data_IF_495582726012
#
_entry.id   IF_495582726012
#
_cell.length_a   1.000
_cell.length_b   1.000
_cell.length_c   1.000
_cell.angle_alpha   90.00
_cell.angle_beta   90.00
_cell.angle_gamma   90.00
#
_symmetry.space_group_name_H-M   'P 1'
#
loop_
_entity.id
_entity.type
_entity.pdbx_description
1 polymer ?
#
# COMPACT_ATOMS: atom_id res chain seq x y z
N UNK A 1 -39.19 -13.13 33.25
CA UNK A 1 -38.13 -11.83 33.21
C UNK A 1 -36.84 -12.44 32.15
N UNK A 2 -36.44 -12.08 31.14
CA UNK A 2 -35.54 -12.56 30.40
C UNK A 2 -35.18 -11.29 29.76
N UNK A 3 -33.96 -10.82 30.41
CA UNK A 3 -33.30 -9.36 30.32
C UNK A 3 -32.35 -9.69 28.60
N UNK A 4 -32.62 -8.93 27.44
CA UNK A 4 -32.17 -9.28 26.69
C UNK A 4 -30.90 -8.43 26.87
N UNK A 5 -29.70 -9.51 26.88
CA UNK A 5 -27.97 -9.17 27.03
C UNK A 5 -27.79 -8.27 25.15
N UNK A 6 -28.74 -7.90 24.73
CA UNK A 6 -28.20 -6.84 23.70
C UNK A 6 -29.07 -5.02 23.95
N UNK A 7 -27.98 -4.80 24.37
CA UNK A 7 -28.36 -3.41 24.48
C UNK A 7 -27.54 -2.54 24.22
N UNK A 8 -28.27 -1.60 23.37
CA UNK A 8 -27.79 -0.24 23.07
C UNK A 8 -27.13 -0.16 21.50
N UNK A 9 -27.12 0.63 20.55
CA UNK A 9 -26.90 1.28 19.35
C UNK A 9 -25.83 1.42 19.39
N UNK A 10 -25.06 2.81 20.80
CA UNK A 10 -24.04 2.67 20.64
C UNK A 10 -22.73 1.73 21.32
N UNK A 11 -23.32 0.86 21.73
CA UNK A 11 -21.88 -0.86 21.92
C UNK A 11 -21.28 -0.83 20.97
N UNK A 12 -22.17 -1.27 19.33
CA UNK A 12 -21.80 -2.27 18.60
C UNK A 12 -21.06 -1.08 17.66
N UNK A 13 -21.58 0.03 17.40
CA UNK A 13 -20.32 1.16 16.49
C UNK A 13 -19.16 1.17 17.01
N UNK A 14 -18.79 0.90 18.43
CA UNK A 14 -17.74 1.13 19.43
C UNK A 14 -16.72 -0.21 19.14
N UNK A 15 -17.56 -1.26 19.04
CA UNK A 15 -17.26 -2.73 18.88
C UNK A 15 -16.77 -2.48 17.39
N UNK A 16 -17.39 -2.38 16.19
CA UNK A 16 -16.62 -2.37 14.99
C UNK A 16 -15.52 -1.41 14.96
N UNK A 17 -15.43 0.08 15.47
CA UNK A 17 -14.31 0.79 15.72
C UNK A 17 -12.89 -0.30 16.21
N UNK A 18 -13.45 -0.95 17.58
CA UNK A 18 -12.44 -1.09 17.70
C UNK A 18 -11.28 -2.39 17.49
N UNK A 19 -12.43 -3.38 16.65
CA UNK A 19 -12.07 -4.36 15.50
C UNK A 19 -11.47 -3.59 14.69
N UNK A 20 -11.83 -2.87 13.93
CA UNK A 20 -11.19 -1.73 13.33
C UNK A 20 -9.61 -1.09 13.77
N UNK A 21 -9.12 -0.73 15.05
CA UNK A 21 -7.83 -0.77 15.53
C UNK A 21 -7.19 -2.36 15.26
N UNK A 22 -7.88 -3.75 15.88
CA UNK A 22 -7.20 -4.39 15.80
C UNK A 22 -6.77 -5.15 14.14
N UNK A 23 -7.86 -5.05 13.17
CA UNK A 23 -7.39 -4.86 11.42
C UNK A 23 -6.25 -4.36 11.49
N UNK A 24 -6.06 -2.85 11.71
CA UNK A 24 -5.55 -2.04 10.77
C UNK A 24 -3.91 -2.47 11.18
N UNK A 25 -3.85 -2.90 13.30
CA UNK A 25 -2.84 -3.30 13.65
C UNK A 25 -2.29 -4.44 13.42
N UNK A 26 -2.86 -5.62 12.66
CA UNK A 26 -2.62 -7.16 12.47
C UNK A 26 -2.24 -6.86 10.87
N UNK A 27 -2.49 -6.36 9.78
CA UNK A 27 -2.50 -5.89 8.55
C UNK A 27 -1.11 -6.46 8.42
N UNK A 28 0.16 -5.98 8.98
CA UNK A 28 1.57 -6.41 8.68
C UNK A 28 2.22 -7.41 9.11
N UNK A 29 1.55 -8.44 9.93
CA UNK A 29 2.04 -9.17 10.47
C UNK A 29 1.36 -10.72 10.25
N UNK A 30 -0.27 -10.85 9.67
CA UNK A 30 -0.76 -11.98 9.55
C UNK A 30 -2.48 -11.73 8.66
N UNK A 31 -2.46 -12.92 8.36
CA UNK A 31 -3.37 -12.79 7.75
C UNK A 31 -4.67 -13.04 8.89
N UNK A 32 -4.25 -13.61 10.14
CA UNK A 32 -5.46 -13.22 11.10
C UNK A 32 -6.09 -12.23 11.14
N UNK A 33 -5.80 -10.63 10.35
CA UNK A 33 -6.75 -9.74 10.59
C UNK A 33 -8.01 -9.67 9.25
N UNK A 34 -8.27 -10.90 8.60
CA UNK A 34 -9.31 -11.15 8.38
C UNK A 34 -10.74 -11.75 9.45
N UNK A 35 -10.01 -12.21 10.53
CA UNK A 35 -11.23 -12.23 11.32
C UNK A 35 -11.73 -11.16 12.59
N UNK A 36 -10.84 -10.11 12.76
CA UNK A 36 -11.72 -9.07 12.93
C UNK A 36 -12.25 -8.11 12.19
N UNK A 37 -11.80 -8.15 10.29
CA UNK A 37 -12.88 -7.74 9.89
C UNK A 37 -14.29 -8.60 9.25
N UNK A 38 -14.08 -9.51 9.60
CA UNK A 38 -15.28 -10.05 8.82
C UNK A 38 -16.06 -10.08 10.28
N UNK A 39 -15.87 -10.09 11.23
CA UNK A 39 -16.78 -9.54 12.56
C UNK A 39 -17.22 -8.10 12.18
N UNK A 40 -16.68 -7.53 12.47
CA UNK A 40 -16.54 -6.00 12.08
C UNK A 40 -17.56 -5.28 10.83
N UNK A 41 -17.56 -6.67 9.55
CA UNK A 41 -18.54 -6.85 8.45
C UNK A 41 -20.47 -7.39 9.18
N UNK A 42 -20.00 -8.75 9.78
CA UNK A 42 -20.86 -8.57 10.70
C UNK A 42 -22.18 -7.72 11.05
N UNK A 43 -21.21 -7.35 12.05
CA UNK A 43 -22.00 -6.25 12.97
C UNK A 43 -22.92 -5.52 12.14
N UNK A 44 -21.86 -4.60 11.22
CA UNK A 44 -21.89 -3.70 10.17
C UNK A 44 -23.41 -4.10 9.33
N UNK A 45 -23.61 -5.19 9.09
CA UNK A 45 -24.50 -5.39 8.20
C UNK A 45 -25.54 -5.35 9.00
N UNK A 46 -25.01 -5.91 10.50
CA UNK A 46 -26.69 -6.46 11.60
C UNK A 46 -26.74 -4.65 11.78
N UNK A 47 -26.34 -3.86 11.66
CA UNK A 47 -27.04 -2.43 12.12
C UNK A 47 -27.10 -2.40 11.01
N UNK A 48 -27.26 -2.27 9.61
CA UNK A 48 -27.75 -1.90 8.30
C UNK A 48 -29.22 -2.42 8.36
N UNK A 49 -29.25 -3.40 8.95
CA UNK A 49 -30.64 -4.38 9.31
C UNK A 49 -31.38 -3.81 9.47
N UNK A 50 -30.77 -3.20 11.07
CA UNK A 50 -31.45 -2.30 12.37
C UNK A 50 -32.10 -1.36 11.70
N UNK A 51 -31.40 -0.02 11.48
CA UNK A 51 -31.35 1.11 11.42
C UNK A 51 -31.56 1.89 9.86
N UNK A 52 -31.55 0.80 8.73
CA UNK A 52 -31.28 1.09 7.33
C UNK A 52 -30.21 1.68 6.64
N UNK A 53 -30.16 1.64 4.90
CA UNK A 53 -28.87 1.80 4.28
C UNK A 53 -27.99 3.04 4.65
N UNK A 54 -28.69 4.13 5.91
CA UNK A 54 -28.46 5.37 5.58
C UNK A 54 -27.02 5.43 6.20
N UNK A 55 -26.64 4.46 7.14
CA UNK A 55 -25.70 3.46 8.00
C UNK A 55 -24.44 3.84 7.47
N UNK A 56 -24.46 3.33 6.03
CA UNK A 56 -22.99 3.23 5.54
C UNK A 56 -22.30 4.66 4.87
N UNK A 57 -21.46 4.61 4.51
CA UNK A 57 -20.72 5.96 4.07
C UNK A 57 -19.84 5.10 3.26
N UNK A 58 -20.29 5.50 1.36
CA UNK A 58 -19.10 5.12 0.37
C UNK A 58 -17.89 5.64 0.00
N UNK A 59 -18.70 6.90 0.64
CA UNK A 59 -17.37 7.75 0.13
C UNK A 59 -17.41 8.71 -1.40
N UNK A 60 -16.98 10.26 -1.56
CA UNK A 60 -17.35 10.47 -2.92
C UNK A 60 -16.57 9.77 -3.95
N UNK A 61 -15.58 8.92 -3.72
CA UNK A 61 -15.24 8.01 -4.69
C UNK A 61 -16.36 6.79 -5.48
N UNK A 62 -17.23 6.68 -4.99
CA UNK A 62 -17.92 5.74 -4.89
C UNK A 62 -17.87 5.25 -6.66
N UNK A 63 -18.32 6.13 -7.78
CA UNK A 63 -18.54 5.67 -9.02
C UNK A 63 -17.44 5.20 -9.41
N UNK A 64 -15.98 5.25 -9.18
CA UNK A 64 -14.71 5.09 -9.42
C UNK A 64 -14.44 3.52 -8.78
N UNK A 65 -14.81 3.33 -7.79
CA UNK A 65 -14.95 2.32 -7.02
C UNK A 65 -15.64 1.35 -7.26
N UNK A 66 -17.04 1.35 -7.53
CA UNK A 66 -17.83 0.38 -7.90
C UNK A 66 -17.44 -0.16 -9.49
N UNK A 67 -17.47 0.92 -10.37
CA UNK A 67 -16.85 0.52 -11.60
C UNK A 67 -15.12 -0.57 -11.65
N UNK A 68 -14.68 0.05 -10.75
CA UNK A 68 -13.55 -1.04 -10.78
C UNK A 68 -13.82 -2.25 -10.15
N UNK A 69 -14.58 -2.57 -9.16
CA UNK A 69 -15.00 -4.04 -8.36
C UNK A 69 -16.21 -4.24 -9.91
N UNK A 70 -16.94 -3.65 -10.65
CA UNK A 70 -17.97 -4.53 -11.19
C UNK A 70 -16.74 -4.86 -12.51
N UNK A 71 -15.83 -4.24 -13.48
CA UNK A 71 -14.93 -4.52 -14.38
C UNK A 71 -14.02 -5.63 -14.12
N UNK A 72 -13.49 -5.62 -12.89
CA UNK A 72 -12.56 -6.61 -12.20
C UNK A 72 -12.98 -8.02 -12.25
N UNK A 73 -14.42 -7.77 -11.54
CA UNK A 73 -15.72 -8.95 -11.16
C UNK A 73 -16.38 -9.83 -12.92
N UNK A 74 -15.75 -8.83 -14.05
CA UNK A 74 -16.23 -9.06 -15.73
C UNK A 74 -15.11 -9.56 -15.72
N UNK A 75 -14.07 -9.52 -15.88
CA UNK A 75 -12.77 -10.17 -16.03
C UNK A 75 -12.74 -11.18 -15.51
N UNK A 76 -12.76 -11.72 -14.47
CA UNK A 76 -13.09 -13.37 -14.06
C UNK A 76 -13.31 -14.13 -15.66
N UNK A 77 -14.34 -13.72 -16.39
CA UNK A 77 -15.01 -14.33 -17.44
C UNK A 77 -14.07 -14.81 -18.51
N UNK A 78 -12.79 -13.73 -18.75
CA UNK A 78 -11.49 -14.08 -19.59
C UNK A 78 -10.27 -15.13 -18.84
N UNK A 79 -10.95 -15.24 -17.63
CA UNK A 79 -9.75 -16.00 -16.66
C UNK A 79 -9.50 -17.64 -16.78
N UNK A 80 -8.20 -18.07 -17.42
CA UNK A 80 -8.54 -19.42 -18.17
C UNK A 80 -8.87 -20.50 -16.73
N UNK A 81 -8.16 -20.00 -15.44
CA UNK A 81 -9.43 -20.52 -14.21
C UNK A 81 -10.20 -19.50 -13.56
N UNK A 82 -11.17 -19.55 -13.99
CA UNK A 82 -12.87 -18.71 -13.42
C UNK A 82 -12.66 -19.24 -11.83
N UNK A 83 -13.01 -20.53 -11.47
CA UNK A 83 -12.66 -20.16 -10.01
C UNK A 83 -11.55 -19.60 -9.19
N UNK A 84 -10.64 -19.92 -9.65
CA UNK A 84 -9.32 -19.42 -9.26
C UNK A 84 -9.53 -17.80 -8.98
N UNK A 85 -10.17 -17.37 -10.21
CA UNK A 85 -10.05 -15.67 -10.50
C UNK A 85 -11.15 -15.04 -9.64
N UNK A 86 -12.46 -15.77 -8.99
CA UNK A 86 -13.38 -15.54 -8.56
C UNK A 86 -13.34 -15.73 -6.94
N UNK A 87 -12.06 -16.47 -6.74
CA UNK A 87 -11.47 -17.08 -5.17
C UNK A 87 -10.92 -15.52 -5.04
N UNK A 88 -9.99 -15.17 -5.63
CA UNK A 88 -8.65 -13.97 -5.78
C UNK A 88 -9.72 -12.68 -5.87
N UNK A 89 -11.00 -12.80 -6.67
CA UNK A 89 -11.91 -11.59 -6.17
C UNK A 89 -12.65 -11.25 -5.02
N UNK A 90 -13.25 -12.35 -4.78
CA UNK A 90 -13.74 -12.05 -3.50
C UNK A 90 -13.03 -12.00 -2.34
N UNK A 91 -11.74 -12.29 -2.29
CA UNK A 91 -10.58 -12.17 -0.71
C UNK A 91 -9.78 -11.19 -1.12
N UNK A 92 -9.92 -10.51 -2.41
CA UNK A 92 -8.90 -8.79 -2.10
C UNK A 92 -9.41 -7.92 -2.69
N UNK A 93 -9.94 -7.80 -4.14
CA UNK A 93 -10.91 -6.59 -4.19
C UNK A 93 -11.90 -6.45 -3.49
N UNK A 94 -12.99 -6.93 -3.19
CA UNK A 94 -13.84 -7.04 -2.40
C UNK A 94 -13.86 -7.01 -0.94
N UNK A 95 -12.37 -7.50 -0.48
CA UNK A 95 -12.29 -7.43 1.00
C UNK A 95 -11.64 -5.97 1.44
N UNK A 96 -10.86 -5.68 0.21
CA UNK A 96 -10.41 -3.97 0.07
C UNK A 96 -11.17 -3.34 0.25
N UNK A 97 -12.53 -3.20 -0.53
CA UNK A 97 -13.43 -2.49 -1.17
C UNK A 97 -14.81 -2.36 0.81
N UNK A 98 -14.37 -3.67 1.46
CA UNK A 98 -14.98 -4.32 2.86
C UNK A 98 -14.31 -2.85 3.74
N UNK A 99 -13.20 -3.40 3.83
CA UNK A 99 -12.02 -2.48 4.62
C UNK A 99 -12.55 -1.21 4.81
N UNK A 100 -12.68 -0.39 3.43
CA UNK A 100 -12.52 1.15 2.61
C UNK A 100 -14.00 1.19 3.33
N UNK A 101 -15.36 1.07 2.93
CA UNK A 101 -16.17 0.92 3.53
C UNK A 101 -16.23 1.54 4.64
N UNK A 102 -15.80 0.37 5.56
CA UNK A 102 -16.36 0.31 7.48
C UNK A 102 -15.34 1.53 7.48
N UNK A 103 -13.81 1.47 7.20
CA UNK A 103 -13.51 3.08 7.72
C UNK A 103 -13.96 4.11 7.70
N UNK A 104 -14.30 4.49 6.27
CA UNK A 104 -14.99 5.76 5.57
C UNK A 104 -16.27 5.77 6.73
N UNK A 105 -16.85 4.64 6.88
CA UNK A 105 -17.86 4.92 7.79
C UNK A 105 -18.07 5.13 9.27
N UNK A 106 -17.26 4.19 9.71
CA UNK A 106 -17.34 4.03 11.36
C UNK A 106 -16.19 4.84 11.75
N UNK A 107 -15.07 5.72 10.53
CA UNK A 107 -14.25 6.51 11.47
C UNK A 107 -14.63 8.33 11.21
N UNK A 108 -15.64 8.58 11.89
CA UNK A 108 -16.10 9.33 11.79
C UNK A 108 -16.05 10.46 12.87
N UNK A 109 -14.75 10.45 13.99
CA UNK A 109 -14.35 11.33 14.53
C UNK A 109 -12.99 11.47 14.98
N UNK A 110 -12.44 12.99 15.47
CA UNK A 110 -10.93 13.14 14.64
C UNK A 110 -10.08 11.79 15.63
N UNK A 111 -10.73 11.72 17.02
CA UNK A 111 -10.06 10.28 17.67
C UNK A 111 -10.20 9.13 17.37
N UNK A 112 -10.92 8.80 16.89
CA UNK A 112 -10.95 7.42 16.03
C UNK A 112 -10.01 7.19 15.07
N UNK A 113 -10.17 8.14 14.00
CA UNK A 113 -8.69 8.51 13.13
C UNK A 113 -7.74 8.58 13.66
N UNK A 114 -7.51 9.07 14.91
CA UNK A 114 -5.99 9.16 15.18
C UNK A 114 -5.92 7.66 15.85
N UNK A 115 -6.44 7.26 16.56
CA UNK A 115 -6.57 6.20 17.09
C UNK A 115 -5.99 4.94 16.16
N UNK A 116 -6.82 4.98 14.80
CA UNK A 116 -6.09 3.83 13.79
C UNK A 116 -4.78 4.23 13.29
N UNK A 117 -4.54 5.32 13.18
CA UNK A 117 -3.00 6.29 13.07
C UNK A 117 -2.12 5.80 14.09
N UNK A 118 -2.20 5.68 15.17
CA UNK A 118 -1.67 5.05 16.45
C UNK A 118 -1.41 3.66 16.45
N UNK A 119 -2.53 3.40 15.59
CA UNK A 119 -2.43 1.68 15.16
C UNK A 119 -1.37 1.29 14.51
N UNK A 120 -1.49 1.56 13.15
CA UNK A 120 -0.72 1.89 11.61
C UNK A 120 0.51 2.17 12.32
N UNK A 121 1.58 2.95 13.42
CA UNK A 121 2.06 3.66 13.95
C UNK A 121 2.94 2.28 14.69
N UNK A 122 2.11 1.60 15.48
CA UNK A 122 2.10 0.34 16.60
C UNK A 122 2.99 -0.61 15.71
N UNK A 123 1.69 -1.05 14.97
CA UNK A 123 2.21 -2.26 13.97
C UNK A 123 3.66 -1.86 13.47
N UNK A 124 4.03 -0.36 12.77
CA UNK A 124 5.30 -0.28 11.86
C UNK A 124 6.32 -0.20 13.21
N UNK A 125 6.52 0.09 14.10
CA UNK A 125 7.26 -0.14 15.34
C UNK A 125 7.94 -1.45 15.08
N UNK A 126 6.87 -2.30 15.22
CA UNK A 126 6.93 -3.67 15.48
C UNK A 126 7.32 -4.52 15.02
N UNK A 127 7.38 -4.04 13.20
CA UNK A 127 7.80 -4.57 11.88
C UNK A 127 9.38 -3.73 11.81
N UNK A 128 10.10 -2.61 12.30
CA UNK A 128 10.91 -2.26 12.01
C UNK A 128 11.95 -3.10 13.34
N UNK A 129 11.24 -3.24 14.46
CA UNK A 129 12.05 -4.20 15.68
C UNK A 129 12.31 -5.49 15.27
N UNK A 130 11.26 -6.15 14.55
CA UNK A 130 11.47 -7.61 14.48
C UNK A 130 12.33 -7.67 13.21
N UNK A 131 12.02 -6.32 12.12
CA UNK A 131 12.60 -6.83 10.84
C UNK A 131 14.10 -6.74 11.31
N UNK A 132 14.97 -5.86 11.85
CA UNK A 132 16.11 -5.09 12.77
C UNK A 132 16.93 -6.61 13.72
N UNK A 133 15.83 -7.57 14.33
CA UNK A 133 16.29 -8.51 14.82
C UNK A 133 16.36 -9.53 13.88
N UNK A 134 15.85 -9.93 12.62
CA UNK A 134 15.90 -11.00 11.27
C UNK A 134 17.12 -10.45 10.93
N UNK A 135 17.19 -8.95 10.27
CA UNK A 135 18.48 -8.55 9.58
C UNK A 135 20.03 -8.54 10.21
N UNK A 136 19.80 -8.97 11.74
CA UNK A 136 21.36 -8.70 12.68
C UNK A 136 21.11 -10.62 12.78
N UNK A 137 20.24 -11.21 12.91
CA UNK A 137 20.22 -12.67 12.96
C UNK A 137 20.14 -13.98 11.98
N UNK A 138 19.98 -13.36 11.12
CA UNK A 138 19.58 -14.90 9.80
C UNK A 138 21.11 -14.78 9.08
N UNK A 139 21.43 -15.97 9.57
CA UNK A 139 22.62 -16.58 9.42
C UNK A 139 22.46 -17.38 8.20
N UNK A 140 21.29 -18.06 7.77
CA UNK A 140 20.98 -18.64 6.85
C UNK A 140 20.04 -18.15 5.48
N UNK A 141 19.53 -17.18 5.61
CA UNK A 141 18.68 -16.74 4.17
C UNK A 141 19.32 -17.08 2.76
N UNK A 142 20.74 -17.08 2.77
CA UNK A 142 21.26 -18.34 1.32
C UNK A 142 21.02 -19.19 1.06
N UNK A 143 20.34 -20.11 1.69
CA UNK A 143 19.03 -21.28 1.48
C UNK A 143 17.74 -20.64 0.94
N UNK A 144 17.31 -19.91 1.79
CA UNK A 144 15.92 -19.42 1.10
C UNK A 144 15.48 -18.21 0.32
N UNK A 145 16.91 -17.89 -0.07
CA UNK A 145 16.87 -16.92 -1.49
C UNK A 145 17.47 -17.78 -2.38
N UNK A 146 18.31 -18.35 -2.23
CA UNK A 146 18.85 -19.57 -3.84
C UNK A 146 17.78 -20.30 -4.09
N UNK A 147 16.49 -20.47 -3.30
CA UNK A 147 15.04 -20.77 -3.13
C UNK A 147 14.59 -19.85 -4.52
N UNK A 148 14.88 -18.69 -4.54
CA UNK A 148 13.90 -17.82 -5.18
C UNK A 148 14.64 -17.16 -6.37
N UNK A 149 15.88 -17.27 -6.57
CA UNK A 149 16.83 -16.79 -7.82
C UNK A 149 16.55 -15.62 -7.74
N UNK A 150 16.38 -14.39 -7.17
CA UNK A 150 15.55 -13.09 -6.85
C UNK A 150 17.29 -12.04 -7.19
N UNK A 151 18.40 -12.26 -7.10
CA UNK A 151 19.49 -12.12 -6.91
C UNK A 151 20.82 -12.84 -7.51
N UNK A 152 21.50 -11.93 -8.50
CA UNK A 152 22.81 -12.65 -9.40
C UNK A 152 23.69 -12.71 -8.27
N UNK A 153 23.49 -13.98 -7.29
CA UNK A 153 24.77 -13.90 -5.72
C UNK A 153 26.05 -14.10 -6.48
N UNK A 154 26.55 -13.95 -7.73
CA UNK A 154 27.98 -14.04 -8.49
C UNK A 154 28.27 -12.20 -8.13
N UNK A 155 27.46 -11.28 -8.82
CA UNK A 155 27.66 -10.50 -9.03
C UNK A 155 27.07 -9.41 -7.50
N UNK A 156 26.28 -9.77 -6.94
CA UNK A 156 25.74 -8.94 -5.73
C UNK A 156 25.60 -10.11 -4.48
N UNK A 157 27.57 -10.29 -4.07
CA UNK A 157 26.83 -11.69 -2.82
C UNK A 157 26.74 -10.81 -1.59
N UNK A 158 26.46 -9.70 -1.02
CA UNK A 158 26.15 -9.25 -0.04
C UNK A 158 24.32 -8.79 -0.07
N UNK A 159 23.97 -9.04 -1.32
CA UNK A 159 22.75 -8.73 -1.05
C UNK A 159 22.14 -9.85 -0.12
N UNK A 160 22.58 -11.16 -0.11
CA UNK A 160 21.81 -11.83 0.77
C UNK A 160 21.09 -10.98 2.21
N UNK A 161 21.39 -10.26 2.37
CA UNK A 161 21.04 -9.47 4.13
C UNK A 161 20.41 -8.84 3.68
N UNK A 162 19.36 -8.16 3.23
CA UNK A 162 17.95 -7.48 2.90
C UNK A 162 16.73 -7.30 3.80
N UNK A 163 16.62 -6.35 4.15
CA UNK A 163 15.55 -5.82 5.26
C UNK A 163 14.21 -6.41 4.82
N UNK A 164 13.62 -7.02 4.88
CA UNK A 164 11.95 -7.37 4.44
C UNK A 164 11.13 -7.94 5.72
N UNK A 165 11.24 -7.94 7.14
CA UNK A 165 10.70 -8.45 8.33
C UNK A 165 9.57 -8.83 7.73
N UNK A 166 8.57 -8.73 8.96
CA UNK A 166 7.18 -9.69 8.53
C UNK A 166 6.39 -9.73 6.62
N UNK A 167 6.76 -9.07 6.11
CA UNK A 167 6.40 -9.20 5.01
C UNK A 167 6.59 -9.33 3.92
N UNK A 168 7.95 -10.52 3.77
CA UNK A 168 8.17 -11.86 3.32
C UNK A 168 9.28 -11.51 1.93
N UNK A 169 9.18 -10.40 1.76
CA UNK A 169 9.66 -9.49 0.13
C UNK A 169 10.04 -8.32 0.25
N UNK A 170 11.43 -7.84 0.57
CA UNK A 170 12.20 -6.57 0.89
C UNK A 170 11.49 -5.57 -0.30
N UNK A 171 10.65 -5.44 -1.44
CA UNK A 171 10.33 -4.55 -2.19
C UNK A 171 8.52 -4.72 -1.52
N UNK A 172 8.06 -5.40 -0.99
CA UNK A 172 6.69 -5.37 -0.20
C UNK A 172 6.93 -4.64 1.15
N UNK A 173 7.77 -4.85 2.22
CA UNK A 173 8.38 -3.94 3.04
C UNK A 173 8.61 -2.91 2.58
N UNK A 174 9.79 -2.22 1.65
CA UNK A 174 9.85 -1.01 1.41
C UNK A 174 8.55 -0.60 0.99
N UNK A 175 7.43 -0.77 0.27
CA UNK A 175 6.33 -0.38 0.30
C UNK A 175 5.46 0.05 1.58
N UNK A 176 5.35 -0.87 2.11
CA UNK A 176 5.09 -0.21 3.51
C UNK A 176 5.74 0.60 4.49
N UNK A 177 6.89 0.42 4.30
CA UNK A 177 7.71 1.36 4.95
C UNK A 177 7.88 3.24 4.31
N UNK A 178 7.51 3.01 3.11
CA UNK A 178 7.10 4.35 2.20
C UNK A 178 5.75 4.91 2.55
N UNK A 179 4.92 4.15 2.91
CA UNK A 179 3.50 4.48 3.29
C UNK A 179 3.77 5.03 4.44
N UNK A 180 3.95 4.25 5.72
CA UNK A 180 4.31 4.82 7.22
C UNK A 180 5.26 6.23 6.80
N UNK A 181 6.73 5.80 6.20
CA UNK A 181 7.19 7.14 5.95
C UNK A 181 6.08 8.66 6.08
N UNK A 182 5.24 8.13 4.47
CA UNK A 182 4.67 9.53 3.95
C UNK A 182 3.64 9.67 5.35
N UNK A 183 3.20 9.10 5.92
CA UNK A 183 2.22 9.84 7.46
C UNK A 183 2.87 10.56 8.24
N UNK A 184 4.01 9.41 8.81
CA UNK A 184 4.93 9.86 10.04
C UNK A 184 5.96 10.93 9.61
N UNK A 185 6.17 11.44 8.82
CA UNK A 185 6.95 12.64 8.34
C UNK A 185 5.67 13.97 8.10
N UNK A 186 4.78 13.50 7.79
CA UNK A 186 3.35 14.63 7.51
C UNK A 186 3.06 15.16 9.01
N UNK A 187 3.16 13.64 10.18
CA UNK A 187 2.71 14.56 11.32
C UNK A 187 3.81 15.02 12.17
N UNK A 188 4.97 14.70 11.92
CA UNK A 188 6.10 15.20 12.06
C UNK A 188 6.47 16.37 11.82
N UNK A 189 5.99 16.65 10.51
CA UNK A 189 6.09 18.54 10.18
C UNK A 189 4.47 19.33 10.54
N UNK A 190 3.55 18.78 11.52
CA UNK A 190 2.66 19.50 11.82
C UNK A 190 2.67 19.29 13.40
N UNK A 191 3.25 18.84 13.94
CA UNK A 191 3.53 18.62 15.59
C UNK A 191 4.18 19.51 16.01
N UNK A 192 3.36 19.98 16.93
CA UNK A 192 3.86 21.40 18.23
C UNK A 192 4.49 20.82 19.50
N UNK A 193 3.99 19.79 19.47
CA UNK A 193 4.56 19.49 20.98
C UNK A 193 5.75 18.65 20.88
N UNK A 194 6.62 19.26 21.44
CA UNK A 194 8.48 18.84 21.77
C UNK A 194 8.91 17.72 21.55
N UNK A 195 7.91 16.95 22.56
CA UNK A 195 8.34 15.57 22.70
C UNK A 195 7.34 14.59 21.38
N UNK A 196 6.23 14.84 21.34
CA UNK A 196 5.44 14.14 20.42
C UNK A 196 6.25 14.26 18.68
N UNK A 197 6.73 15.79 18.30
CA UNK A 197 7.61 15.53 17.90
C UNK A 197 8.55 15.04 17.77
N UNK A 198 9.42 14.97 18.86
CA UNK A 198 10.95 13.84 19.04
C UNK A 198 10.58 12.28 18.85
N UNK A 199 9.07 11.99 19.41
CA UNK A 199 9.01 10.64 18.78
C UNK A 199 8.77 10.09 17.26
N UNK A 200 7.92 11.29 17.05
CA UNK A 200 7.75 11.07 15.37
C UNK A 200 8.85 11.12 14.41
N UNK A 201 9.95 12.01 14.67
CA UNK A 201 11.51 12.05 14.48
C UNK A 201 11.75 11.02 14.13
N UNK A 202 12.03 10.45 15.59
CA UNK A 202 12.65 9.48 15.89
C UNK A 202 11.93 7.73 15.08
N UNK A 203 10.21 7.82 14.76
CA UNK A 203 9.59 6.92 14.10
C UNK A 203 10.07 7.23 12.40
N UNK A 204 10.14 8.35 12.03
CA UNK A 204 10.16 8.83 10.64
C UNK A 204 11.94 8.36 10.24
N UNK A 205 12.94 8.62 11.13
CA UNK A 205 13.85 8.09 10.95
C UNK A 205 14.46 6.39 11.00
N UNK A 206 13.88 6.10 12.04
CA UNK A 206 13.60 4.24 12.06
C UNK A 206 12.95 3.69 10.36
N UNK A 207 11.90 4.38 9.97
CA UNK A 207 11.62 3.81 8.89
C UNK A 207 12.41 4.28 8.08
N UNK A 208 13.07 5.18 7.89
CA UNK A 208 13.85 5.22 6.37
C UNK A 208 15.29 4.80 6.20
N UNK A 209 15.58 4.10 7.66
CA UNK A 209 16.74 3.74 7.55
C UNK A 209 16.38 2.30 7.61
N UNK A 210 15.37 1.39 8.42
CA UNK A 210 14.77 0.27 7.43
C UNK A 210 14.50 0.31 5.89
N UNK A 211 14.19 1.43 5.60
CA UNK A 211 13.97 1.42 3.85
C UNK A 211 14.98 1.33 3.08
N UNK A 212 16.27 1.85 3.75
CA UNK A 212 17.67 2.09 3.16
C UNK A 212 17.70 0.47 3.26
N UNK A 213 17.52 -0.36 3.94
CA UNK A 213 18.20 -1.67 4.44
C UNK A 213 17.66 -2.55 3.29
N UNK A 214 16.22 -2.58 2.97
CA UNK A 214 15.65 -3.05 1.51
C UNK A 214 16.14 -3.03 0.80
N UNK A 215 17.16 -2.72 0.21
CA UNK A 215 18.34 -2.31 -0.73
C UNK A 215 16.80 -2.22 -2.47
N UNK A 216 15.78 -1.85 -1.76
CA UNK A 216 15.02 -1.51 -3.31
C UNK A 216 14.97 -0.01 -3.83
N UNK A 217 15.68 0.06 -4.78
CA UNK A 217 16.33 1.12 -5.40
C UNK A 217 15.09 1.88 -5.97
N UNK A 218 14.01 1.30 -6.50
CA UNK A 218 12.37 2.19 -6.48
C UNK A 218 12.20 2.58 -5.88
N UNK A 219 12.06 2.20 -4.28
CA UNK A 219 11.56 2.43 -2.82
C UNK A 219 12.23 3.87 -2.46
N UNK A 220 13.73 3.70 -3.30
CA UNK A 220 14.64 5.31 -2.44
C UNK A 220 14.31 6.48 -3.55
N UNK A 221 14.19 6.29 -4.56
CA UNK A 221 13.45 6.90 -5.83
C UNK A 221 12.43 7.81 -5.53
N UNK A 222 11.20 6.56 -4.77
CA UNK A 222 9.93 7.22 -4.08
C UNK A 222 10.28 7.49 -3.03
N UNK A 223 11.09 7.95 -1.92
CA UNK A 223 11.30 8.17 -0.65
C UNK A 223 11.58 9.74 -1.33
N UNK A 224 12.66 10.01 -2.14
CA UNK A 224 12.76 11.68 -2.87
C UNK A 224 11.51 12.02 -3.30
N UNK A 225 10.47 11.57 -4.03
CA UNK A 225 9.30 12.08 -4.43
C UNK A 225 8.03 12.47 -2.71
N UNK A 226 8.44 11.51 -1.76
CA UNK A 226 7.97 12.26 -0.42
C UNK A 226 8.86 13.58 -0.06
N UNK A 227 9.56 13.38 -0.34
CA UNK A 227 10.28 14.79 0.13
C UNK A 227 10.08 15.94 -1.13
N UNK A 228 9.95 15.78 -2.14
CA UNK A 228 9.68 16.34 -3.20
C UNK A 228 8.28 16.74 -2.74
N UNK A 229 7.17 16.40 -2.54
CA UNK A 229 5.77 16.64 -2.15
C UNK A 229 5.61 17.58 -1.04
N UNK A 230 6.34 17.27 0.24
CA UNK A 230 6.89 18.14 1.46
C UNK A 230 8.03 19.41 0.92
N UNK A 231 8.41 19.29 0.12
CA UNK A 231 9.16 20.76 -0.45
C UNK A 231 8.12 21.31 -1.17
N UNK A 232 7.20 21.42 -1.94
CA UNK A 232 6.41 22.15 -2.91
C UNK A 232 5.17 22.63 -1.77
N UNK A 233 4.55 21.57 -0.91
CA UNK A 233 3.32 21.39 -0.51
C UNK A 233 3.92 22.90 1.08
N UNK A 234 4.97 22.07 2.07
CA UNK A 234 4.99 22.48 3.20
C UNK A 234 6.06 23.20 3.49
N UNK A 235 7.17 23.35 3.22
CA UNK A 235 8.35 24.49 3.06
C UNK A 235 9.56 23.87 2.13
N UNK A 236 9.64 24.64 1.21
CA UNK A 236 10.77 24.65 0.22
C UNK A 236 12.12 23.83 0.79
N UNK A 237 12.75 24.60 1.83
CA UNK A 237 14.16 24.58 2.46
C UNK A 237 14.11 22.48 2.87
N UNK A 238 12.87 22.04 2.50
CA UNK A 238 12.88 20.46 2.62
C UNK A 238 13.85 19.62 1.14
N UNK A 239 13.84 21.00 0.29
CA UNK A 239 14.38 20.38 -1.07
C UNK A 239 15.89 19.89 -0.41
N UNK A 240 17.11 20.93 0.46
CA UNK A 240 17.94 20.71 0.83
C UNK A 240 18.27 19.68 1.36
N UNK A 241 17.23 18.32 2.07
CA UNK A 241 17.42 17.35 2.59
C UNK A 241 17.64 16.68 1.14
N UNK A 242 17.44 16.49 -0.34
CA UNK A 242 17.97 15.94 -1.47
C UNK A 242 19.58 16.18 -1.83
N UNK A 243 20.11 17.03 -1.17
CA UNK A 243 21.64 16.96 -1.02
C UNK A 243 22.28 16.65 -0.63
N UNK A 244 21.61 15.92 0.04
CA UNK A 244 22.13 14.46 0.77
C UNK A 244 22.38 13.45 0.59
N UNK A 245 21.79 13.33 -0.69
CA UNK A 245 21.80 11.79 -1.18
C UNK A 245 23.28 11.93 -1.92
N UNK A 246 23.85 12.81 -2.50
CA UNK A 246 24.72 13.31 -3.04
C UNK A 246 26.12 13.27 -2.41
N UNK A 247 25.97 13.48 -1.29
CA UNK A 247 27.01 13.50 -0.38
C UNK A 247 26.86 12.40 0.66
N UNK A 248 25.84 11.07 1.01
CA UNK A 248 26.15 9.88 1.33
C UNK A 248 26.87 9.16 0.11
N UNK A 249 26.43 9.66 -0.73
CA UNK A 249 26.70 8.35 -2.20
C UNK A 249 28.78 8.30 -2.29
N UNK A 250 28.79 9.84 -1.92
CA UNK A 250 30.07 10.30 -2.22
C UNK A 250 30.67 9.91 -0.71
N UNK A 251 30.41 9.88 0.15
CA UNK A 251 31.04 9.35 1.66
C UNK A 251 30.91 8.27 2.06
N UNK A 252 30.02 7.65 1.66
CA UNK A 252 29.48 6.41 2.03
C UNK A 252 30.00 5.30 0.82
N UNK A 253 30.86 4.42 0.63
CA UNK A 253 31.18 3.38 -0.68
C UNK A 253 30.88 2.04 -0.12
N UNK A 254 29.53 1.97 0.61
CA UNK A 254 29.55 0.78 0.74
C UNK A 254 28.10 0.32 0.19
N UNK A 255 27.76 -0.75 0.34
CA UNK A 255 26.81 -1.36 -0.20
C UNK A 255 25.62 -0.57 -1.09
N UNK A 256 25.26 0.65 -0.28
CA UNK A 256 23.86 1.21 -0.13
C UNK A 256 24.59 1.81 -1.35
N UNK A 257 25.53 2.23 -1.59
CA UNK A 257 25.74 3.66 -3.12
C UNK A 257 26.07 2.68 -4.12
N UNK A 258 26.44 1.24 -4.23
CA UNK A 258 27.21 0.22 -4.92
C UNK A 258 25.50 0.41 -5.83
N UNK A 259 24.71 -0.27 -4.88
CA UNK A 259 23.22 -0.94 -5.12
C UNK A 259 22.83 0.66 -5.91
N UNK A 260 22.76 1.84 -5.32
CA UNK A 260 22.16 3.05 -6.04
C UNK A 260 23.19 3.60 -7.56
N UNK A 261 24.33 3.34 -7.49
CA UNK A 261 25.13 3.83 -8.98
C UNK A 261 24.94 2.58 -9.74
N UNK A 262 24.11 1.36 -9.57
CA UNK A 262 23.81 -0.35 -10.68
C UNK A 262 22.58 0.37 -11.67
N UNK A 263 21.94 1.30 -10.54
CA UNK A 263 20.77 1.83 -11.31
C UNK A 263 21.03 2.94 -12.82
N UNK A 264 22.82 3.35 -13.22
CA UNK A 264 22.56 3.68 -14.00
C UNK A 264 23.15 2.66 -14.83
N UNK A 265 23.80 1.43 -14.25
CA UNK A 265 24.67 0.71 -15.37
C UNK A 265 23.17 0.34 -16.16
N UNK A 266 24.07 -0.27 -17.40
CA UNK A 266 23.12 -0.99 -18.97
C UNK A 266 23.52 -2.37 -18.57
N UNK A 267 24.51 -2.93 -17.62
CA UNK A 267 24.71 -4.60 -17.24
C UNK A 267 23.52 -5.11 -16.29
N UNK A 268 22.47 -4.25 -16.13
CA UNK A 268 22.08 -5.06 -15.21
C UNK A 268 20.43 -5.69 -15.55
N UNK A 269 20.74 -7.32 -15.36
CA UNK A 269 20.02 -7.88 -15.78
C UNK A 269 18.49 -7.74 -15.42
N UNK A 270 18.18 -7.47 -14.19
CA UNK A 270 17.24 -7.26 -13.49
C UNK A 270 16.00 -6.13 -14.27
N UNK A 271 16.68 -5.17 -14.99
CA UNK A 271 15.92 -4.00 -15.82
C UNK A 271 15.79 -4.55 -17.12
N UNK A 272 16.88 -5.51 -17.95
CA UNK A 272 16.75 -6.57 -18.84
C UNK A 272 15.43 -6.95 -19.01
N UNK A 273 15.14 -7.87 -17.78
CA UNK A 273 14.47 -8.81 -17.90
C UNK A 273 13.06 -8.28 -17.64
N UNK A 274 12.75 -7.19 -16.73
CA UNK A 274 11.94 -6.39 -16.81
C UNK A 274 11.52 -5.64 -18.03
N UNK A 275 12.42 -4.88 -19.15
CA UNK A 275 11.89 -4.65 -20.09
C UNK A 275 11.19 -5.92 -21.34
N UNK A 276 11.83 -7.02 -21.02
CA UNK A 276 11.11 -8.11 -21.50
C UNK A 276 9.72 -8.66 -21.50
N UNK A 277 9.20 -8.91 -19.73
CA UNK A 277 8.07 -8.63 -19.14
C UNK A 277 7.39 -7.53 -19.72
N UNK A 278 7.99 -6.05 -19.90
CA UNK A 278 6.77 -5.36 -19.82
C UNK A 278 6.49 -5.78 -21.60
N UNK A 279 7.15 -5.57 -22.23
CA UNK A 279 6.64 -5.93 -23.66
C UNK A 279 6.14 -7.07 -23.97
N UNK A 280 6.00 -8.13 -23.35
CA UNK A 280 5.59 -9.36 -23.62
C UNK A 280 3.79 -9.19 -22.72
N UNK A 281 3.78 -8.30 -21.83
CA UNK A 281 2.58 -7.63 -21.18
C UNK A 281 1.79 -7.17 -22.22
N UNK A 282 2.33 -6.04 -22.79
CA UNK A 282 1.43 -5.19 -23.60
C UNK A 282 1.11 -6.09 -24.56
N UNK A 283 1.48 -7.21 -25.67
CA UNK A 283 1.11 -8.14 -25.93
C UNK A 283 -0.43 -9.10 -25.58
N UNK A 284 -0.19 -9.34 -24.61
CA UNK A 284 -1.44 -9.76 -23.41
C UNK A 284 -2.45 -9.02 -23.62
N UNK A 285 -2.35 -7.57 -23.28
CA UNK A 285 -3.01 -6.34 -23.30
C UNK A 285 -3.89 -6.04 -24.15
N UNK A 286 -2.67 -6.25 -25.49
CA UNK A 286 -3.73 -6.23 -26.94
C UNK A 286 -3.85 -7.25 -27.22
N UNK A 287 -4.00 -8.29 -27.14
CA UNK A 287 -4.83 -10.06 -27.04
C UNK A 287 -6.25 -9.44 -26.54
N UNK A 288 -6.15 -8.99 -24.97
CA UNK A 288 -7.11 -8.98 -23.82
C UNK A 288 -7.47 -7.47 -23.66
N UNK A 289 -7.92 -6.53 -24.29
CA UNK A 289 -7.85 -5.20 -24.34
C UNK A 289 -8.84 -4.87 -23.27
N UNK A 290 -10.46 -5.77 -23.78
CA UNK A 290 -11.59 -5.08 -23.14
C UNK A 290 -11.48 -5.44 -21.23
N UNK A 291 -11.54 -7.08 -21.23
CA UNK A 291 -11.49 -7.35 -20.27
C UNK A 291 -10.30 -8.26 -19.17
N UNK A 292 -9.45 -7.74 -19.88
CA UNK A 292 -7.81 -8.63 -19.44
C UNK A 292 -8.04 -9.93 -19.45
N UNK A 293 -6.68 -10.88 -18.61
CA UNK A 293 -6.82 -12.00 -18.60
C UNK A 293 -7.60 -12.49 -17.70
N UNK A 294 -7.99 -12.13 -16.55
CA UNK A 294 -8.82 -12.33 -15.64
C UNK A 294 -8.19 -11.59 -13.85
N UNK A 295 -8.69 -11.29 -12.93
CA UNK A 295 -8.17 -11.01 -11.80
C UNK A 295 -7.55 -11.82 -11.38
N UNK A 296 -5.92 -11.94 -10.67
CA UNK A 296 -4.81 -12.77 -10.32
C UNK A 296 -4.57 -13.46 -11.47
N UNK A 297 -5.13 -14.24 -12.84
CA UNK A 297 -4.52 -14.62 -13.93
C UNK A 297 -3.71 -14.19 -14.73
N UNK A 298 -2.58 -12.89 -13.89
CA UNK A 298 -1.87 -13.22 -14.77
C UNK A 298 -0.31 -14.25 -15.26
N UNK A 299 -0.10 -14.76 -14.07
CA UNK A 299 0.92 -15.80 -14.12
C UNK A 299 0.42 -17.29 -15.09
N UNK A 300 -0.96 -17.33 -14.64
CA UNK A 300 -1.40 -18.68 -15.79
C UNK A 300 -1.40 -18.21 -17.38
N UNK A 301 -1.55 -17.13 -17.60
CA UNK A 301 -1.25 -16.76 -18.94
C UNK A 301 0.09 -15.93 -19.27
N UNK A 302 0.87 -15.52 -18.55
CA UNK A 302 1.82 -15.13 -18.99
C UNK A 302 3.17 -16.07 -19.98
N UNK A 303 3.05 -16.98 -19.58
CA UNK A 303 4.16 -18.30 -20.05
C UNK A 303 3.82 -18.46 -21.43
N UNK A 304 2.55 -18.19 -22.01
CA UNK A 304 2.05 -18.12 -23.12
C UNK A 304 2.52 -17.02 -24.05
N UNK A 305 3.04 -16.35 -23.68
CA UNK A 305 3.65 -14.74 -24.44
C UNK A 305 5.85 -14.84 -24.21
N UNK A 306 6.13 -15.87 -23.21
CA UNK A 306 7.56 -15.76 -23.29
C UNK A 306 7.91 -17.05 -22.69
N UNK A 307 8.16 -18.08 -24.13
CA UNK A 307 8.45 -19.18 -24.28
C UNK A 307 10.02 -19.66 -23.30
N UNK A 308 11.26 -18.96 -22.87
CA UNK A 308 12.28 -19.09 -22.00
C UNK A 308 11.25 -19.75 -20.34
N UNK A 309 10.45 -18.55 -20.15
CA UNK A 309 9.49 -18.45 -18.93
C UNK A 309 8.91 -19.96 -18.78
N UNK A 310 8.41 -20.13 -19.63
CA UNK A 310 7.44 -21.51 -19.74
C UNK A 310 8.27 -22.53 -19.82
N UNK A 311 9.71 -22.48 -20.45
CA UNK A 311 10.54 -23.82 -20.34
C UNK A 311 11.27 -23.55 -19.40
N UNK A 312 11.33 -22.86 -19.00
CA UNK A 312 12.34 -22.88 -16.99
C UNK A 312 11.81 -22.67 -16.03
N UNK A 313 10.28 -23.07 -16.38
CA UNK A 313 9.22 -23.56 -15.05
C UNK A 313 8.70 -22.35 -13.92
N UNK A 314 9.53 -21.47 -14.23
CA UNK A 314 9.35 -20.19 -13.24
C UNK A 314 7.88 -19.33 -13.67
N UNK A 315 7.28 -19.58 -12.09
CA UNK A 315 6.26 -17.98 -12.02
C UNK A 315 6.63 -16.98 -12.18
N UNK A 316 5.87 -15.93 -12.76
CA UNK A 316 5.73 -14.84 -12.86
C UNK A 316 4.31 -14.10 -12.66
N UNK A 317 4.07 -13.57 -11.19
CA UNK A 317 2.49 -13.32 -10.79
C UNK A 317 2.63 -11.65 -11.11
N UNK A 318 3.50 -10.88 -11.90
CA UNK A 318 2.83 -9.67 -12.21
C UNK A 318 4.16 -9.26 -13.34
N UNK A 319 3.85 -8.02 -14.09
CA UNK A 319 4.78 -7.56 -15.31
C UNK A 319 6.53 -6.43 -14.32
N UNK A 320 6.39 -6.84 -12.97
CA UNK A 320 7.17 -5.57 -12.13
C UNK A 320 6.53 -4.19 -12.42
N UNK A 321 5.10 -3.96 -12.93
CA UNK A 321 4.62 -2.64 -13.27
C UNK A 321 3.60 -2.12 -12.60
N UNK A 322 2.92 -1.84 -11.74
CA UNK A 322 1.55 -1.83 -11.70
C UNK A 322 0.67 -1.53 -12.53
N UNK A 323 0.91 -0.41 -13.03
CA UNK A 323 0.29 0.12 -14.74
C UNK A 323 -0.08 -1.15 -15.49
N UNK A 324 0.75 -1.76 -16.23
CA UNK A 324 0.89 -2.52 -16.76
C UNK A 324 0.06 -4.28 -16.32
N UNK A 325 0.29 -4.35 -15.07
CA UNK A 325 -0.02 -5.93 -14.11
C UNK A 325 -1.50 -5.24 -13.94
N UNK A 326 -2.02 -3.78 -13.89
CA UNK A 326 -3.97 -3.70 -13.67
C UNK A 326 -4.36 -3.87 -14.93
N UNK A 327 -3.63 -3.35 -16.20
CA UNK A 327 -4.37 -3.60 -17.13
C UNK A 327 -4.57 -4.80 -17.88
N UNK A 328 -3.50 -5.22 -17.67
CA UNK A 328 -3.37 -7.47 -18.16
C UNK A 328 -4.30 -7.79 -17.64
N UNK A 329 -4.87 -7.74 -15.73
CA UNK A 329 -5.54 -8.26 -15.34
C UNK A 329 -6.87 -8.59 -15.24
N UNK A 330 -7.44 -6.57 -15.38
CA UNK A 330 -8.71 -6.02 -15.69
C UNK A 330 -9.15 -5.51 -17.52
N UNK A 331 -8.12 -5.33 -18.13
CA UNK A 331 -8.51 -4.95 -19.14
C UNK A 331 -8.00 -3.19 -19.17
N UNK A 332 -8.28 -2.24 -20.54
CA UNK A 332 -8.39 -1.04 -20.24
C UNK A 332 -9.34 -0.11 -19.25
N UNK A 333 -10.97 -0.73 -19.62
CA UNK A 333 -11.80 0.22 -18.86
C UNK A 333 -11.76 0.16 -17.43
N UNK A 334 -10.99 -1.53 -17.25
CA UNK A 334 -11.01 -1.91 -15.71
C UNK A 334 -9.54 -0.89 -15.02
N UNK A 335 -8.72 -0.79 -15.59
CA UNK A 335 -7.38 -0.17 -15.27
C UNK A 335 -7.85 1.62 -15.36
N UNK A 336 -8.43 2.30 -16.51
CA UNK A 336 -9.17 3.60 -16.08
C UNK A 336 -10.08 3.64 -14.50
N UNK A 337 -10.47 2.67 -14.41
CA UNK A 337 -11.38 2.89 -13.46
C UNK A 337 -10.95 2.66 -11.65
N UNK A 338 -9.52 1.43 -12.39
CA UNK A 338 -8.83 1.48 -11.14
C UNK A 338 -8.14 2.74 -10.78
N UNK A 339 -7.49 3.50 -11.71
CA UNK A 339 -6.59 4.75 -11.44
C UNK A 339 -7.40 5.91 -11.51
N UNK A 340 -8.73 5.81 -12.22
CA UNK A 340 -9.48 6.88 -11.19
C UNK A 340 -9.89 6.98 -9.69
N UNK A 341 -10.10 5.63 -9.17
CA UNK A 341 -9.97 5.51 -7.92
C UNK A 341 -9.09 5.99 -6.95
N UNK A 342 -7.67 5.34 -7.26
CA UNK A 342 -6.50 5.47 -6.51
C UNK A 342 -6.29 6.74 -6.81
N UNK A 343 -6.04 7.56 -7.97
CA UNK A 343 -5.45 9.14 -7.96
C UNK A 343 -6.49 9.96 -7.72
N UNK A 344 -7.92 9.77 -8.00
CA UNK A 344 -8.90 10.75 -7.39
C UNK A 344 -8.78 10.83 -5.55
N UNK A 345 -7.66 10.27 -4.90
CA UNK A 345 -8.23 10.12 -3.47
C UNK A 345 -6.82 11.52 -3.17
N UNK A 346 -6.21 12.11 -4.07
CA UNK A 346 -5.18 13.17 -4.26
C UNK A 346 -6.15 14.58 -3.81
N UNK A 347 -6.99 14.34 -4.95
CA UNK A 347 -8.05 15.92 -5.13
C UNK A 347 -8.63 15.74 -3.77
N UNK A 348 -9.19 15.14 -2.95
CA UNK A 348 -10.23 14.88 -1.59
C UNK A 348 -8.86 15.38 -0.76
N UNK A 349 -7.33 14.39 -0.38
CA UNK A 349 -6.39 14.38 0.47
C UNK A 349 -6.33 16.18 0.47
N UNK A 350 -5.68 17.03 -1.13
CA UNK A 350 -5.36 18.26 -1.32
C UNK A 350 -6.57 19.09 -0.83
N UNK A 351 -7.67 18.70 -0.82
CA UNK A 351 -8.43 19.50 0.03
C UNK A 351 -9.20 19.39 1.53
N UNK A 352 -8.56 18.17 2.06
CA UNK A 352 -8.55 17.83 3.19
C UNK A 352 -7.26 19.08 3.86
N UNK A 353 -5.96 18.44 3.03
CA UNK A 353 -4.67 19.70 3.34
C UNK A 353 -5.16 20.67 3.54
N UNK A 354 -5.27 21.42 2.28
CA UNK A 354 -5.63 23.33 2.26
C UNK A 354 -6.76 23.74 2.66
N UNK A 355 -7.68 23.01 3.37
CA UNK A 355 -8.46 23.98 3.97
C UNK A 355 -8.97 23.84 5.31
N UNK A 356 -8.27 22.76 5.88
CA UNK A 356 -7.78 22.39 7.17
C UNK A 356 -7.75 23.52 8.02
N UNK A 357 -8.10 23.88 8.95
CA UNK A 357 -7.05 24.32 9.87
C UNK A 357 -5.97 24.14 11.15
N UNK A 358 -7.20 22.76 11.30
CA UNK A 358 -6.40 21.51 12.38
C UNK A 358 -5.43 20.78 11.89
N UNK A 359 -4.09 20.91 12.49
CA UNK A 359 -2.97 20.03 11.96
C UNK A 359 -2.91 18.79 12.00
N UNK A 360 -3.91 18.34 12.56
CA UNK A 360 -4.08 16.76 12.31
C UNK A 360 -4.68 16.33 10.91
N UNK A 361 -5.22 17.61 10.82
CA UNK A 361 -5.75 16.93 9.00
C UNK A 361 -5.08 17.37 8.39
N UNK A 362 -4.36 18.62 8.31
CA UNK A 362 -3.07 18.73 7.93
C UNK A 362 -2.21 17.99 7.21
N UNK A 363 -2.24 17.33 8.34
CA UNK A 363 -1.29 15.88 8.53
C UNK A 363 -1.49 14.94 7.76
N UNK A 364 -3.12 14.36 7.63
CA UNK A 364 -3.62 13.17 7.20
C UNK A 364 -3.50 13.46 5.79
N UNK A 365 -3.97 14.58 5.37
CA UNK A 365 -3.52 15.38 3.81
C UNK A 365 -2.87 15.10 3.47
N UNK A 366 -1.68 15.91 3.61
CA UNK A 366 -0.61 15.54 3.35
C UNK A 366 0.21 14.66 3.22
N UNK A 367 -0.06 13.33 3.58
CA UNK A 367 0.39 12.12 4.32
C UNK A 367 -0.04 11.44 2.88
N UNK A 368 -1.43 11.48 3.00
CA UNK A 368 -2.10 11.03 1.69
C UNK A 368 -1.95 11.00 0.62
N UNK A 369 -1.31 12.46 0.28
CA UNK A 369 -0.84 12.83 -1.14
C UNK A 369 0.63 12.14 -0.92
N UNK A 370 1.27 12.73 -0.26
CA UNK A 370 2.81 11.85 -0.54
C UNK A 370 2.67 10.31 -0.57
N UNK A 371 1.86 9.04 0.03
CA UNK A 371 2.27 7.87 0.19
C UNK A 371 1.33 7.49 -1.40
N UNK A 372 0.77 8.24 -2.00
CA UNK A 372 -0.24 7.88 -3.20
C UNK A 372 0.87 8.23 -3.99
N UNK A 373 2.03 8.78 -4.03
CA UNK A 373 2.91 9.54 -5.24
C UNK A 373 4.37 8.68 -5.21
N UNK A 374 4.39 8.12 -3.70
CA UNK A 374 5.29 7.10 -3.14
C UNK A 374 5.05 5.77 -3.74
N UNK A 375 3.84 5.21 -4.04
CA UNK A 375 3.66 4.05 -4.41
C UNK A 375 3.57 4.45 -5.99
N UNK A 376 2.61 5.00 -6.58
CA UNK A 376 2.75 5.46 -7.77
C UNK A 376 3.86 5.11 -8.40
N UNK A 377 5.30 6.37 -8.27
CA UNK A 377 6.57 6.30 -8.11
C UNK A 377 7.20 4.79 -8.37
N UNK A 378 6.91 4.31 -7.39
CA UNK A 378 7.46 2.84 -6.93
C UNK A 378 6.78 1.70 -7.81
N UNK A 379 5.57 1.84 -8.18
CA UNK A 379 4.45 1.45 -9.17
C UNK A 379 5.42 1.24 -10.75
N UNK A 380 6.00 2.49 -11.07
CA UNK A 380 6.53 2.08 -12.23
C UNK A 380 7.72 0.89 -12.13
N UNK A 381 8.22 0.54 -11.46
CA UNK A 381 9.25 -1.07 -11.48
C UNK A 381 9.29 -1.76 -10.46
N UNK A 382 7.88 -1.48 -10.46
CA UNK A 382 7.35 -2.86 -9.41
C UNK A 382 5.98 -2.84 -9.59
N UNK A 383 5.25 -3.83 -9.26
CA UNK A 383 3.61 -3.84 -8.51
C UNK A 383 3.51 -4.63 -7.15
N UNK A 384 4.01 -3.48 -6.28
CA UNK A 384 3.64 -4.54 -4.82
C UNK A 384 2.19 -4.30 -4.59
N UNK A 385 1.00 -3.45 -5.04
CA UNK A 385 -0.37 -3.84 -4.23
C UNK A 385 -0.77 -5.20 -4.90
N UNK A 386 0.03 -6.19 -5.44
CA UNK A 386 -0.20 -7.38 -5.49
C UNK A 386 -0.88 -8.25 -4.39
N UNK A 387 0.19 -7.74 -3.11
CA UNK A 387 0.39 -8.58 -1.54
C UNK A 387 -0.97 -7.65 -1.08
N UNK A 388 -1.75 -8.61 -0.24
CA UNK A 388 -3.24 -8.70 0.63
C UNK A 388 -2.44 -7.51 1.07
N UNK A 389 -1.65 -7.68 2.53
CA UNK A 389 -0.76 -6.91 3.70
C UNK A 389 -0.84 -6.19 2.71
N UNK A 390 0.08 -4.88 2.04
CA UNK A 390 0.16 -3.99 1.48
C UNK A 390 -0.56 -3.24 0.83
N UNK A 391 -1.35 -4.06 -0.05
CA UNK A 391 -2.81 -3.82 -0.56
C UNK A 391 -4.09 -3.07 0.84
N UNK A 392 -4.05 -3.98 1.52
CA UNK A 392 -5.16 -3.79 2.70
C UNK A 392 -4.64 -2.46 4.03
N UNK A 393 -3.52 -2.10 3.92
CA UNK A 393 -2.80 -1.06 4.54
C UNK A 393 -2.67 0.16 3.65
N UNK A 394 -2.85 -0.19 2.19
CA UNK A 394 -2.72 1.52 1.41
C UNK A 394 -4.42 1.74 1.25
N UNK A 395 -5.28 0.88 0.93
CA UNK A 395 -6.96 1.21 1.30
C UNK A 395 -7.24 1.72 2.27
N UNK A 396 -6.79 1.35 3.28
CA UNK A 396 -7.10 1.31 4.82
C UNK A 396 -7.01 2.91 5.26
N UNK A 397 -5.39 3.40 4.81
CA UNK A 397 -4.77 4.77 4.99
C UNK A 397 -5.73 5.52 3.89
N UNK A 398 -5.81 5.34 2.59
CA UNK A 398 -6.76 6.18 1.89
C UNK A 398 -8.28 6.54 2.21
N UNK A 399 -8.86 5.13 2.59
CA UNK A 399 -10.13 5.47 3.75
C UNK A 399 -9.76 6.26 4.74
N UNK A 400 -9.21 6.32 5.45
CA UNK A 400 -8.55 7.34 6.69
C UNK A 400 -9.11 8.75 6.10
N UNK A 401 -7.72 9.07 5.08
CA UNK A 401 -8.14 10.60 4.19
C UNK A 401 -9.39 10.93 3.32
N UNK A 402 -10.29 9.63 3.39
CA UNK A 402 -11.81 9.85 2.54
C UNK A 402 -12.59 10.33 3.40
N UNK A 403 -12.61 9.68 4.80
CA UNK A 403 -13.23 9.82 6.08
C UNK A 403 -13.24 11.09 6.30
N UNK A 404 -12.13 11.81 6.42
CA UNK A 404 -11.53 13.02 6.80
C UNK A 404 -12.05 13.99 6.11
N UNK A 405 -12.56 14.04 4.48
CA UNK A 405 -12.92 15.08 3.47
C UNK A 405 -14.35 14.56 4.02
N UNK A 406 -15.08 13.20 4.38
CA UNK A 406 -16.53 13.47 4.28
C UNK A 406 -16.89 14.24 5.62
N UNK A 407 -16.11 14.05 6.67
CA UNK A 407 -16.35 14.78 8.26
C UNK A 407 -16.47 16.49 7.85
N UNK A 408 -15.94 16.70 6.87
CA UNK A 408 -15.56 18.12 6.72
C UNK A 408 -16.70 18.91 5.96
N UNK A 409 -17.29 18.38 5.04
CA UNK A 409 -18.25 18.43 4.19
C UNK A 409 -19.53 18.48 5.28
N UNK A 410 -19.99 17.57 6.19
CA UNK A 410 -21.16 17.74 7.46
C UNK A 410 -21.03 18.99 8.16
N UNK A 411 -19.54 19.34 8.40
CA UNK A 411 -19.43 20.79 9.41
C UNK A 411 -19.54 22.10 8.54
N UNK A 412 -19.13 22.20 7.32
CA UNK A 412 -19.55 23.42 6.35
C UNK A 412 -20.79 23.42 5.79
N UNK A 413 -22.04 22.27 6.27
CA UNK A 413 -22.91 22.48 5.86
C UNK A 413 -23.79 22.76 7.25
N UNK A 414 -23.83 22.95 8.45
CA UNK A 414 -24.32 22.73 9.12
C UNK A 414 -24.10 24.39 10.08
#
# INVERSE_FOLDING_TARGET
>A
MTGSVFTKPYTSAHNIVSLLYAVVFLLPFTHLFYVPLVIALLLALWRVREHGKQELRIGSLRQAGAAFLLCSFLSVINSPDKLFSLFNWCFLPLMYAVLYILIVTYADSRDIRKNLMLSFFAGAVLVMVYGVWQYTHIVDMATDMAAHDWVDASRFPMLYRRFYSTLENPNLCATYLLMMTSYSGAFFLFEKRRRQKGLLLLLTMGLVICLALTYSRGAWISLLFILAVYGLEYDKRLFALLLLVPVILFFYQGQVAVRFLSLFSAQDTSIGMRFTMWRNTLRMISDHPLLGCGWGAYYLVYPDYDLLIRRAGVTIFHAHNMYLSVMANVGIPGAIAYFWFYFGHIRYAWRVYRRSQDTFYKAIGLGTIAAITAVAVNGIGDYTLFSIAVSMCFWALMAIGMSSYEDRLETNNR
#
